data_IF_559765367941
#
_entry.id   IF_559765367941
#
_cell.length_a   1.000
_cell.length_b   1.000
_cell.length_c   1.000
_cell.angle_alpha   90.00
_cell.angle_beta   90.00
_cell.angle_gamma   90.00
#
_symmetry.space_group_name_H-M   'P 1'
#
loop_
_entity.id
_entity.type
_entity.pdbx_description
1 polymer ?
#
# COMPACT_ATOMS: atom_id res chain seq x y z
N UNK A 1 4.46 -7.52 -11.56
CA UNK A 1 2.87 -7.85 -11.54
C UNK A 1 2.57 -7.89 -10.10
N UNK A 2 1.19 -7.17 -9.72
CA UNK A 2 0.96 -7.31 -8.29
C UNK A 2 -1.06 -7.94 -9.36
N UNK A 3 -1.54 -8.48 -8.28
CA UNK A 3 -2.21 -9.39 -8.10
C UNK A 3 -3.26 -9.44 -6.84
N UNK A 4 -4.57 -9.58 -7.26
CA UNK A 4 -5.44 -9.20 -5.97
C UNK A 4 -6.86 -9.98 -5.95
N UNK A 5 -7.49 -10.57 -4.56
CA UNK A 5 -8.83 -10.80 -4.26
C UNK A 5 -9.39 -9.66 -3.77
N UNK A 6 -9.15 -8.92 -3.07
CA UNK A 6 -9.08 -7.66 -2.38
C UNK A 6 -8.43 -8.37 -1.23
N UNK A 7 -9.78 -8.38 0.06
CA UNK A 7 -9.19 -8.71 1.45
C UNK A 7 -9.31 -10.32 0.94
N UNK A 8 -8.52 -10.56 2.66
CA UNK A 8 -8.40 -12.08 3.00
C UNK A 8 -9.23 -12.71 2.62
N UNK A 9 -9.20 -14.00 1.59
CA UNK A 9 -10.26 -14.81 1.04
C UNK A 9 -10.83 -14.05 -0.19
N UNK A 10 -10.83 -13.17 -0.17
CA UNK A 10 -12.08 -12.26 -0.97
C UNK A 10 -13.41 -12.07 -0.52
N UNK A 11 -14.68 -12.45 -1.12
CA UNK A 11 -15.52 -13.28 -0.88
C UNK A 11 -15.65 -13.46 0.52
N UNK A 12 -14.89 -14.50 1.00
CA UNK A 12 -15.09 -15.68 2.37
C UNK A 12 -15.66 -16.37 1.38
N UNK A 13 -16.23 -17.12 0.23
CA UNK A 13 -16.56 -18.35 -0.22
C UNK A 13 -15.83 -18.66 -1.72
N UNK A 14 -16.24 -19.84 -1.72
CA UNK A 14 -15.32 -20.44 -3.48
C UNK A 14 -16.67 -21.50 -4.21
N UNK A 15 -16.14 -21.10 -5.41
CA UNK A 15 -17.85 -22.25 -6.45
C UNK A 15 -17.21 -23.41 -5.98
N UNK A 16 -18.26 -24.06 -5.66
CA UNK A 16 -18.40 -25.60 -5.02
C UNK A 16 -17.35 -26.31 -6.46
N UNK A 17 -17.75 -26.22 -7.32
CA UNK A 17 -17.68 -26.69 -8.54
C UNK A 17 -16.27 -26.74 -9.27
N UNK A 18 -15.33 -25.68 -8.88
CA UNK A 18 -13.84 -25.11 -9.54
C UNK A 18 -12.81 -25.13 -8.40
N UNK A 19 -13.79 -25.10 -7.55
CA UNK A 19 -12.53 -24.49 -6.37
C UNK A 19 -12.01 -23.06 -6.04
N UNK A 20 -12.90 -21.97 -7.14
CA UNK A 20 -11.81 -20.67 -7.28
C UNK A 20 -12.95 -19.59 -6.21
N UNK A 21 -11.88 -19.48 -5.59
CA UNK A 21 -12.12 -18.21 -4.42
C UNK A 21 -12.84 -16.79 -5.03
N UNK A 22 -13.82 -16.10 -4.90
CA UNK A 22 -14.60 -15.09 -5.03
C UNK A 22 -13.74 -13.69 -4.57
N UNK A 23 -13.41 -13.41 -5.67
CA UNK A 23 -13.22 -11.47 -4.88
C UNK A 23 -14.40 -10.85 -4.32
N UNK A 24 -13.57 -10.01 -3.12
CA UNK A 24 -14.69 -9.17 -2.89
C UNK A 24 -14.43 -7.30 -3.40
N UNK A 25 -13.94 -7.24 -4.56
CA UNK A 25 -13.27 -5.72 -4.96
C UNK A 25 -14.31 -4.79 -5.73
N UNK A 26 -15.75 -4.87 -5.33
CA UNK A 26 -16.66 -4.15 -5.09
C UNK A 26 -16.36 -3.13 -4.05
N UNK A 27 -15.90 -3.80 -2.52
CA UNK A 27 -15.25 -2.80 -1.07
C UNK A 27 -14.58 -1.62 -1.63
N UNK A 28 -13.52 -1.65 -2.83
CA UNK A 28 -12.90 -0.61 -3.08
C UNK A 28 -13.79 0.52 -3.88
N UNK A 29 -14.92 0.55 -4.08
CA UNK A 29 -15.59 1.61 -4.97
C UNK A 29 -15.69 2.05 -3.25
N UNK A 30 -16.53 3.59 -3.65
CA UNK A 30 -16.70 4.27 -2.56
C UNK A 30 -18.42 4.21 -2.98
N UNK A 31 -19.31 4.69 -2.10
CA UNK A 31 -20.80 4.07 -1.84
C UNK A 31 -20.96 5.94 -1.00
N UNK A 32 -22.30 6.25 -1.42
CA UNK A 32 -22.64 7.43 -0.68
C UNK A 32 -22.97 6.91 0.83
N UNK A 33 -22.69 8.25 1.22
CA UNK A 33 -22.69 7.56 2.70
C UNK A 33 -22.20 6.52 3.92
N UNK A 34 -21.12 5.55 3.15
CA UNK A 34 -19.94 4.82 3.73
C UNK A 34 -18.85 5.40 3.69
N UNK A 35 -18.36 5.48 4.85
CA UNK A 35 -16.81 5.04 4.76
C UNK A 35 -16.19 3.41 4.66
N UNK A 36 -14.73 3.34 3.32
CA UNK A 36 -15.05 1.93 3.02
C UNK A 36 -13.56 1.59 3.96
N UNK A 37 -13.33 0.25 4.39
CA UNK A 37 -12.97 -0.65 5.30
C UNK A 37 -11.39 -0.10 5.42
N UNK A 38 -10.92 0.98 5.16
CA UNK A 38 -9.77 1.59 4.86
C UNK A 38 -9.81 3.29 5.59
N UNK A 39 -11.12 3.18 5.89
CA UNK A 39 -11.29 4.79 5.91
C UNK A 39 -11.46 5.91 5.52
N UNK A 40 -11.45 5.67 4.06
CA UNK A 40 -11.78 6.56 3.21
C UNK A 40 -12.79 7.67 3.33
N UNK A 41 -13.11 8.93 3.17
CA UNK A 41 -14.32 9.53 2.99
C UNK A 41 -14.72 9.21 1.30
N UNK A 42 -16.34 9.24 1.15
CA UNK A 42 -16.70 8.68 -0.45
C UNK A 42 -16.44 10.19 -1.12
N UNK A 43 -15.91 9.23 -2.27
CA UNK A 43 -15.50 9.58 -3.52
C UNK A 43 -16.27 9.73 -4.61
N UNK A 44 -17.07 10.57 -5.13
CA UNK A 44 -17.99 10.18 -6.28
C UNK A 44 -17.23 9.81 -7.57
N UNK A 45 -16.08 10.21 -7.80
CA UNK A 45 -15.51 9.69 -8.78
C UNK A 45 -14.99 7.88 -8.50
N UNK A 46 -15.29 7.58 -7.39
CA UNK A 46 -15.02 6.28 -7.30
C UNK A 46 -16.46 5.60 -6.83
N UNK A 47 -17.58 6.25 -7.66
CA UNK A 47 -18.79 5.62 -6.78
C UNK A 47 -19.12 4.59 -8.19
N UNK A 48 -19.88 3.48 -7.51
CA UNK A 48 -20.19 2.48 -8.09
C UNK A 48 -21.08 2.89 -9.57
N UNK A 49 -20.93 1.71 -10.99
CA UNK A 49 -21.56 2.56 -11.83
C UNK A 49 -21.25 0.59 -12.73
N UNK A 50 -22.18 0.55 -13.61
CA UNK A 50 -21.86 -1.11 -14.33
C UNK A 50 -20.58 -0.73 -15.11
N UNK A 51 -19.75 -1.62 -15.50
CA UNK A 51 -18.59 -1.88 -16.14
C UNK A 51 -17.54 -1.21 -15.93
N UNK A 52 -17.67 -0.01 -14.65
CA UNK A 52 -16.82 0.52 -14.07
C UNK A 52 -15.72 -0.34 -13.50
N UNK A 53 -14.45 0.34 -13.12
CA UNK A 53 -13.25 -0.28 -12.17
C UNK A 53 -13.36 0.20 -11.21
N UNK A 54 -13.30 0.02 -9.84
CA UNK A 54 -13.04 0.27 -8.81
C UNK A 54 -11.47 0.65 -8.44
N UNK A 55 -11.31 2.14 -7.93
CA UNK A 55 -10.04 2.62 -7.84
C UNK A 55 -8.92 1.85 -6.93
N UNK A 56 -7.82 1.31 -7.20
CA UNK A 56 -7.23 0.43 -6.47
C UNK A 56 -5.57 1.31 -6.27
N UNK A 57 -4.99 0.79 -4.89
CA UNK A 57 -3.73 1.54 -4.36
C UNK A 57 -2.58 0.86 -5.30
N UNK A 58 -2.68 -0.43 -6.01
CA UNK A 58 -1.73 -1.40 -6.56
C UNK A 58 -0.98 -0.34 -7.55
N UNK A 59 0.24 -0.28 -7.56
CA UNK A 59 1.60 0.49 -8.32
C UNK A 59 2.57 -0.27 -8.52
N UNK A 60 2.46 -1.47 -9.39
CA UNK A 60 3.65 -2.35 -9.92
C UNK A 60 4.59 -1.33 -10.82
N UNK A 61 5.84 -0.85 -10.17
CA UNK A 61 6.50 -0.20 -11.01
C UNK A 61 7.07 -0.88 -11.83
N UNK A 62 7.97 -0.41 -12.81
CA UNK A 62 9.46 -0.16 -13.20
C UNK A 62 10.31 0.86 -13.68
N UNK A 63 11.59 0.88 -13.22
CA UNK A 63 12.49 2.20 -13.25
C UNK A 63 13.32 2.12 -14.57
N UNK A 64 13.57 2.89 -15.64
CA UNK A 64 14.62 2.57 -16.14
C UNK A 64 15.41 3.77 -16.13
N UNK A 65 16.44 3.66 -16.44
CA UNK A 65 17.93 4.15 -16.88
C UNK A 65 17.86 5.15 -17.89
N UNK A 66 18.34 6.50 -18.40
CA UNK A 66 18.32 6.98 -19.78
C UNK A 66 18.74 6.07 -20.77
N UNK A 67 19.00 4.92 -20.80
CA UNK A 67 18.91 3.91 -22.30
C UNK A 67 17.74 2.49 -21.98
N UNK A 68 16.86 2.92 -21.07
CA UNK A 68 15.65 2.20 -21.44
C UNK A 68 15.80 0.45 -20.72
N UNK A 69 17.14 0.65 -20.26
CA UNK A 69 17.83 -0.59 -19.32
C UNK A 69 16.72 -0.71 -17.88
N UNK A 70 16.19 -1.84 -17.84
CA UNK A 70 15.42 -1.81 -16.78
C UNK A 70 16.42 -1.76 -15.30
N UNK A 71 16.44 -0.99 -14.37
CA UNK A 71 17.02 -0.64 -13.29
C UNK A 71 16.16 -0.96 -11.66
N UNK A 72 14.53 -1.11 -11.65
CA UNK A 72 14.49 -1.57 -10.23
C UNK A 72 13.08 -1.76 -10.98
N UNK A 73 12.45 -2.96 -10.25
CA UNK A 73 11.17 -3.84 -10.64
C UNK A 73 10.62 -4.00 -9.57
N UNK A 74 9.73 -3.00 -8.84
CA UNK A 74 8.88 -3.29 -7.36
C UNK A 74 7.45 -3.58 -7.57
N UNK A 75 6.94 -4.21 -6.27
CA UNK A 75 5.42 -4.01 -6.42
C UNK A 75 5.34 -4.74 -5.09
N UNK A 76 3.65 -4.37 -4.18
CA UNK A 76 3.62 -4.17 -3.20
C UNK A 76 2.62 -5.26 -2.56
N UNK A 77 1.83 -5.33 -2.13
CA UNK A 77 0.64 -5.60 -1.22
C UNK A 77 0.31 -5.29 0.24
N UNK A 78 -0.67 -4.79 0.68
CA UNK A 78 -1.18 -3.84 1.78
C UNK A 78 -2.08 -2.99 2.18
N UNK A 79 -2.81 -2.97 1.31
CA UNK A 79 -4.22 -2.07 0.87
C UNK A 79 -3.57 -0.61 0.66
N UNK A 80 -3.79 0.84 1.62
CA UNK A 80 -3.88 1.80 1.33
C UNK A 80 -2.15 1.90 1.47
N UNK A 81 -1.57 1.47 2.15
CA UNK A 81 -0.16 1.41 1.94
C UNK A 81 1.02 0.90 1.27
N UNK A 82 0.25 0.28 -0.39
CA UNK A 82 1.20 -0.31 -1.26
C UNK A 82 1.97 1.10 -1.38
N UNK A 83 1.32 2.36 -2.67
CA UNK A 83 1.89 3.40 -2.53
C UNK A 83 2.79 4.28 -1.91
N UNK A 84 2.65 4.20 -0.28
CA UNK A 84 3.59 4.70 0.28
C UNK A 84 4.81 3.67 0.66
N UNK A 85 4.71 2.51 0.67
CA UNK A 85 5.42 1.27 0.65
C UNK A 85 6.31 1.40 -0.86
N UNK A 86 6.09 1.58 -1.83
CA UNK A 86 6.72 1.53 -3.01
C UNK A 86 8.00 2.71 -2.62
N UNK A 87 7.10 3.77 -2.45
CA UNK A 87 7.55 5.15 -2.78
C UNK A 87 8.64 5.45 -1.13
N UNK A 88 8.77 4.82 -0.59
CA UNK A 88 9.89 4.67 0.55
C UNK A 88 11.14 3.13 0.35
N UNK A 89 10.69 2.85 -0.10
CA UNK A 89 11.86 1.26 -0.78
C UNK A 89 12.22 2.00 -1.87
N UNK A 90 11.80 2.96 -3.18
CA UNK A 90 12.30 3.54 -3.99
C UNK A 90 13.26 4.53 -4.16
N UNK A 91 12.61 5.30 -3.01
CA UNK A 91 13.37 6.55 -1.78
C UNK A 91 14.67 5.82 -1.41
N UNK A 92 14.66 4.59 -0.54
CA UNK A 92 16.03 4.50 0.41
C UNK A 92 16.97 3.56 -0.68
N UNK A 93 16.48 2.43 -1.92
CA UNK A 93 17.36 2.12 -3.00
C UNK A 93 17.96 2.91 -3.81
N UNK A 94 17.60 4.36 -4.24
CA UNK A 94 18.28 5.52 -5.18
C UNK A 94 18.73 6.67 -4.57
N UNK A 95 18.21 6.83 -3.53
CA UNK A 95 18.48 8.44 -2.29
C UNK A 95 19.98 8.03 -1.88
N UNK A 96 19.46 6.99 -1.11
CA UNK A 96 19.92 6.69 1.01
C UNK A 96 21.25 5.49 0.89
N UNK A 97 21.30 4.67 0.00
CA UNK A 97 22.66 4.35 -0.91
C UNK A 97 22.44 2.85 -0.45
N UNK A 98 21.68 2.24 -0.42
CA UNK A 98 20.74 1.62 0.47
C UNK A 98 21.04 0.48 -0.61
N UNK A 99 21.01 -1.13 -0.09
CA UNK A 99 21.23 -2.00 -0.78
C UNK A 99 19.57 -2.14 -1.23
N UNK A 100 19.22 -3.47 -2.04
CA UNK A 100 17.53 -3.12 -2.48
C UNK A 100 17.46 -4.34 -0.89
N UNK A 101 18.05 -5.18 -0.43
CA UNK A 101 17.52 -5.99 0.84
C UNK A 101 17.43 -4.58 2.34
N UNK A 102 18.45 -4.08 2.37
CA UNK A 102 18.45 -3.08 3.45
C UNK A 102 17.20 -2.05 3.15
N UNK A 103 16.82 -1.70 2.20
CA UNK A 103 15.76 -1.06 1.57
C UNK A 103 14.31 -1.75 1.88
N UNK A 104 14.02 -2.73 1.84
CA UNK A 104 12.98 -3.59 1.88
C UNK A 104 12.67 -4.00 3.38
N UNK A 105 13.88 -4.52 3.76
CA UNK A 105 13.67 -4.89 5.51
C UNK A 105 13.85 -3.63 6.42
N UNK A 106 13.67 -2.59 5.79
CA UNK A 106 13.64 -1.28 6.86
C UNK A 106 12.08 -0.92 6.91
N UNK A 107 12.28 -0.16 8.36
CA UNK A 107 11.40 -0.10 9.17
C UNK A 107 10.25 1.38 8.07
N UNK A 108 8.41 0.68 8.40
CA UNK A 108 8.30 1.87 7.05
C UNK A 108 6.99 2.70 7.95
N UNK A 109 6.78 3.85 7.78
CA UNK A 109 5.57 5.14 7.80
C UNK A 109 4.79 4.87 6.98
N UNK A 110 3.62 5.51 7.44
CA UNK A 110 2.24 5.62 6.40
C UNK A 110 1.55 6.59 6.90
N UNK A 111 0.97 7.84 5.88
CA UNK A 111 -0.12 8.73 5.94
C UNK A 111 -0.80 8.74 4.85
N UNK A 112 -2.38 8.47 5.25
CA UNK A 112 -3.28 8.46 3.94
C UNK A 112 -4.40 9.61 3.92
N UNK A 113 -3.77 10.94 4.86
CA UNK A 113 -4.70 12.25 5.22
C UNK A 113 -5.19 11.86 6.23
N UNK A 114 -6.29 10.89 5.89
CA UNK A 114 -7.06 10.25 6.99
C UNK A 114 -7.89 9.13 7.15
N UNK A 115 -7.48 8.67 8.44
CA UNK A 115 -7.31 9.43 9.70
C UNK A 115 -5.74 10.47 9.78
N UNK A 116 -5.76 11.15 10.30
CA UNK A 116 -5.32 12.04 10.51
C UNK A 116 -3.93 11.77 11.58
N UNK A 117 -3.11 10.72 11.58
CA UNK A 117 -2.50 10.02 12.08
C UNK A 117 -1.43 9.50 11.08
N UNK A 118 -0.28 9.44 11.56
CA UNK A 118 1.32 8.41 10.95
C UNK A 118 0.74 7.34 11.65
N UNK A 119 0.66 6.30 11.19
CA UNK A 119 1.12 4.98 11.30
C UNK A 119 2.24 4.45 11.00
N UNK A 120 2.95 3.46 11.84
CA UNK A 120 4.40 3.35 11.94
C UNK A 120 5.02 2.42 12.75
N UNK A 121 5.85 1.54 11.87
CA UNK A 121 6.39 -0.08 11.90
C UNK A 121 7.30 -0.32 13.13
N UNK A 122 7.47 -1.05 13.97
CA UNK A 122 8.63 -1.44 14.86
C UNK A 122 9.73 -1.43 14.08
N UNK A 123 10.83 -0.94 14.95
CA UNK A 123 12.33 -0.33 14.03
C UNK A 123 12.31 0.96 13.28
N UNK A 124 11.30 1.63 13.53
CA UNK A 124 11.69 3.30 13.20
C UNK A 124 12.15 3.68 14.22
N UNK A 125 13.29 4.34 14.54
CA UNK A 125 13.95 5.17 15.85
C UNK A 125 13.31 5.91 16.09
N UNK A 126 13.07 6.04 17.67
CA UNK A 126 12.50 7.49 18.68
C UNK A 126 12.53 8.48 18.22
N UNK A 127 13.88 9.03 17.46
CA UNK A 127 13.87 10.47 17.29
C UNK A 127 13.06 10.96 16.24
N UNK A 128 12.64 10.36 15.05
CA UNK A 128 11.87 10.43 14.07
C UNK A 128 10.58 10.19 14.65
N UNK A 129 9.94 9.49 15.59
CA UNK A 129 8.93 9.32 16.65
C UNK A 129 8.74 10.69 17.01
N UNK A 130 9.51 11.29 17.80
CA UNK A 130 9.06 12.23 18.79
C UNK A 130 9.68 13.77 17.84
N UNK A 131 10.17 13.43 16.64
CA UNK A 131 10.49 14.75 16.06
C UNK A 131 9.70 14.78 15.15
N UNK A 132 8.46 13.81 14.78
CA UNK A 132 7.11 14.18 14.09
C UNK A 132 5.87 14.19 15.20
N UNK A 133 6.04 14.06 16.30
CA UNK A 133 4.90 14.29 17.41
C UNK A 133 5.19 16.19 17.57
N UNK A 134 6.50 16.45 17.82
CA UNK A 134 6.64 17.85 18.13
C UNK A 134 6.42 18.56 17.12
N UNK A 135 6.28 18.39 16.00
CA UNK A 135 5.59 18.84 14.86
C UNK A 135 4.24 18.90 14.47
N UNK A 136 3.49 18.13 15.54
CA UNK A 136 2.19 18.20 15.76
C UNK A 136 1.18 17.06 14.96
N UNK A 137 2.23 15.88 14.55
CA UNK A 137 1.66 14.89 13.95
C UNK A 137 1.15 13.78 15.22
N UNK A 138 0.14 13.50 14.95
CA UNK A 138 -0.28 12.05 15.61
C UNK A 138 0.26 10.78 14.92
N UNK A 139 0.93 9.75 16.09
CA UNK A 139 1.98 9.04 15.59
C UNK A 139 1.61 7.89 15.95
N UNK A 140 0.65 6.55 15.61
CA UNK A 140 0.63 5.95 16.24
C UNK A 140 1.33 4.42 15.87
N UNK A 141 2.10 3.55 16.46
CA UNK A 141 2.50 2.11 15.87
C UNK A 141 1.52 1.41 15.36
N UNK A 142 1.50 0.87 14.64
CA UNK A 142 0.15 -0.48 13.71
C UNK A 142 0.95 -1.65 14.25
N UNK A 143 0.36 -2.60 15.31
CA UNK A 143 0.68 -3.77 15.49
C UNK A 143 0.03 -5.35 14.63
N UNK A 144 -0.72 -4.49 13.45
CA UNK A 144 -1.14 -5.51 12.90
C UNK A 144 -0.44 -5.39 11.27
N UNK A 145 -1.29 -5.68 10.10
CA UNK A 145 -0.50 -6.24 9.04
C UNK A 145 -0.13 -5.09 8.20
N UNK A 146 1.09 -4.57 7.52
CA UNK A 146 1.81 -3.58 7.39
C UNK A 146 1.84 -4.12 5.81
N UNK A 147 2.68 -3.66 4.97
CA UNK A 147 3.27 -3.31 3.34
C UNK A 147 4.18 -4.91 3.19
N UNK A 148 3.64 -5.59 2.25
CA UNK A 148 4.93 -6.36 1.94
C UNK A 148 5.63 -6.26 0.58
N UNK A 149 6.85 -5.60 0.15
CA UNK A 149 7.64 -5.56 -1.00
C UNK A 149 7.99 -6.38 -1.15
N UNK A 150 7.86 -6.51 -3.19
CA UNK A 150 9.17 -7.51 -3.82
C UNK A 150 9.52 -6.79 -4.95
N UNK A 151 10.97 -6.46 -4.63
CA UNK A 151 11.90 -5.98 -5.68
C UNK A 151 13.03 -6.45 -5.90
N UNK A 152 13.49 -5.90 -7.65
CA UNK A 152 14.49 -6.61 -8.22
C UNK A 152 15.31 -4.99 -8.37
N UNK A 153 16.57 -4.80 -8.27
CA UNK A 153 17.46 -4.07 -8.49
C UNK A 153 18.79 -4.52 -9.58
N UNK A 154 18.93 -3.64 -10.50
CA UNK A 154 20.63 -4.23 -11.45
C UNK A 154 20.80 -2.91 -11.51
#
# INVERSE_FOLDING_TARGET
MTSSINFYYGAGFSTLNTGIVMNNVMDDFSSPGFSNSFGLKPSPANFIAPGKRPLSSMSPSIIVDRYNNAKLVIGASGGTKIVTAIAQVTMRKLWFGQTIKEAVDEARIHHQIFPMTVQYEFGIIEDIVQGLRAKGHGMERYRGRGSIICALFR
#
